data_IF_566654602799
#
_entry.id   IF_566654602799
#
_cell.length_a   1.000
_cell.length_b   1.000
_cell.length_c   1.000
_cell.angle_alpha   90.00
_cell.angle_beta   90.00
_cell.angle_gamma   90.00
#
_symmetry.space_group_name_H-M   'P 1'
#
loop_
_entity.id
_entity.type
_entity.pdbx_description
1 polymer ?
#
# COMPACT_ATOMS: atom_id res chain seq x y z
N UNK A 1 7.65 8.74 -6.37
CA UNK A 1 6.10 8.19 -5.95
C UNK A 1 5.90 8.41 -4.52
N UNK A 2 4.18 8.29 -4.27
CA UNK A 2 4.29 8.90 -2.48
C UNK A 2 4.21 7.67 -2.14
N UNK A 3 4.57 7.47 -0.57
CA UNK A 3 4.21 6.45 0.15
C UNK A 3 2.75 6.67 0.72
N UNK A 4 1.77 5.78 0.96
CA UNK A 4 0.51 5.91 1.51
C UNK A 4 0.51 4.79 3.08
N UNK A 5 -0.62 5.25 3.62
CA UNK A 5 -0.80 4.94 4.88
C UNK A 5 -1.71 4.13 5.31
N UNK A 6 -1.82 2.70 5.90
CA UNK A 6 -3.18 2.27 6.51
C UNK A 6 -4.05 3.16 7.44
N UNK A 7 -4.97 3.43 7.36
CA UNK A 7 -5.36 4.45 8.56
C UNK A 7 -6.02 3.33 9.68
N UNK A 8 -6.02 2.07 9.64
CA UNK A 8 -6.38 1.36 10.33
C UNK A 8 -5.19 0.71 11.38
N UNK A 9 -4.29 0.39 10.75
CA UNK A 9 -3.45 -0.44 11.38
C UNK A 9 -1.77 0.21 11.32
N UNK A 10 -1.89 1.43 10.52
CA UNK A 10 -0.54 2.34 9.87
C UNK A 10 0.41 1.80 9.46
N UNK A 11 0.25 0.95 9.08
CA UNK A 11 1.21 0.15 8.53
C UNK A 11 1.47 1.11 7.03
N UNK A 12 2.62 1.37 6.82
CA UNK A 12 3.28 2.16 5.67
C UNK A 12 3.82 1.56 4.06
N UNK A 13 2.76 1.48 3.38
CA UNK A 13 2.82 1.30 1.86
C UNK A 13 3.84 2.47 0.94
N UNK A 14 5.60 1.75 0.71
CA UNK A 14 6.41 2.62 0.51
C UNK A 14 6.67 1.64 -1.22
N UNK A 15 6.26 2.39 -1.78
CA UNK A 15 6.72 2.13 -3.53
C UNK A 15 7.88 1.75 -3.87
N UNK A 16 9.19 2.17 -3.09
CA UNK A 16 10.30 1.64 -3.89
C UNK A 16 10.39 0.49 -3.35
N UNK A 17 9.47 -0.22 -2.11
CA UNK A 17 9.71 -1.69 -2.07
C UNK A 17 8.68 -2.65 -2.30
N UNK A 18 7.42 -2.20 -2.23
CA UNK A 18 6.49 -2.63 -2.76
C UNK A 18 5.99 -3.51 -1.28
N UNK A 19 5.23 -4.84 -2.33
CA UNK A 19 4.99 -5.55 -1.35
C UNK A 19 5.09 -6.72 -1.64
N UNK A 20 6.44 -7.31 -1.23
CA UNK A 20 6.28 -9.01 -2.36
C UNK A 20 5.53 -9.83 -1.51
N UNK A 21 5.05 -10.34 -0.37
CA UNK A 21 4.52 -11.14 0.15
C UNK A 21 3.07 -11.01 -0.42
N UNK A 22 2.13 -9.68 -0.99
CA UNK A 22 1.22 -10.00 -1.40
C UNK A 22 1.40 -9.79 -3.02
N UNK A 23 2.49 -9.78 -3.77
CA UNK A 23 2.57 -10.20 -5.14
C UNK A 23 2.78 -8.82 -6.12
N UNK A 24 3.17 -7.86 -4.70
CA UNK A 24 3.26 -6.03 -5.26
C UNK A 24 5.09 -6.45 -5.24
N UNK A 25 5.32 -5.94 -6.83
CA UNK A 25 6.64 -6.06 -7.18
C UNK A 25 7.37 -4.30 -6.75
N UNK A 26 8.17 -4.30 -6.02
CA UNK A 26 9.00 -3.06 -6.18
C UNK A 26 8.97 -2.18 -7.27
N UNK A 27 9.24 -0.56 -6.68
CA UNK A 27 8.66 0.43 -7.71
C UNK A 27 7.42 0.71 -8.81
N UNK A 28 6.42 -0.18 -7.90
CA UNK A 28 5.16 -0.10 -8.27
C UNK A 28 3.90 1.54 -7.87
N UNK A 29 3.67 2.12 -8.04
CA UNK A 29 2.82 3.24 -7.54
C UNK A 29 1.68 2.90 -6.60
N UNK A 30 1.26 2.99 -5.58
CA UNK A 30 0.20 3.00 -5.06
C UNK A 30 -1.22 2.37 -5.91
N UNK A 31 -1.21 3.72 -6.89
CA UNK A 31 -2.57 3.50 -7.70
C UNK A 31 -2.39 2.62 -8.71
N UNK A 32 -1.20 1.91 -9.61
CA UNK A 32 -1.32 0.65 -10.20
C UNK A 32 -1.46 -0.45 -9.49
N UNK A 33 -1.68 -0.77 -8.03
CA UNK A 33 -1.81 -1.80 -7.26
C UNK A 33 -3.32 -2.41 -7.49
N UNK A 34 -3.43 -3.47 -7.85
CA UNK A 34 -5.18 -3.89 -8.14
C UNK A 34 -6.26 -3.88 -7.04
N UNK A 35 -7.38 -3.94 -7.52
CA UNK A 35 -8.09 -2.98 -6.12
C UNK A 35 -8.45 -4.38 -5.71
N UNK A 36 -7.97 -5.41 -5.40
CA UNK A 36 -8.84 -6.30 -5.19
C UNK A 36 -7.45 -6.99 -3.88
N UNK A 37 -6.14 -5.78 -4.22
CA UNK A 37 -5.00 -5.66 -2.76
C UNK A 37 -5.96 -5.34 -2.14
N UNK A 38 -4.68 -6.18 -0.44
CA UNK A 38 -5.02 -5.87 0.68
C UNK A 38 -4.61 -5.54 1.48
N UNK A 39 -4.05 -4.82 2.99
CA UNK A 39 -3.48 -4.51 4.03
C UNK A 39 -2.72 -6.25 3.82
N UNK A 40 -1.16 -5.70 4.17
CA UNK A 40 -0.71 -7.02 4.56
C UNK A 40 -0.68 -7.58 5.87
N UNK A 41 -1.12 -6.86 6.73
CA UNK A 41 -1.14 -6.19 8.11
C UNK A 41 -2.39 -6.96 8.53
N UNK A 42 -3.34 -5.65 8.38
CA UNK A 42 -4.75 -5.63 8.91
C UNK A 42 -5.95 -6.13 8.01
N UNK A 43 -5.43 -6.31 6.69
CA UNK A 43 -6.54 -6.73 5.79
C UNK A 43 -7.84 -5.94 5.23
N UNK A 44 -7.59 -5.17 5.10
CA UNK A 44 -8.51 -3.49 4.73
C UNK A 44 -7.84 -3.56 2.99
N UNK A 45 -8.46 -2.63 2.15
CA UNK A 45 -8.77 -2.31 1.32
C UNK A 45 -7.83 -1.75 1.14
N UNK A 46 -7.66 -0.99 -0.03
CA UNK A 46 -7.10 0.24 -0.31
C UNK A 46 -7.64 1.58 -0.32
N UNK A 47 -9.16 1.37 -0.44
CA UNK A 47 -10.00 2.62 0.40
C UNK A 47 -9.53 3.22 1.79
N UNK A 48 -9.20 2.24 2.41
CA UNK A 48 -8.72 3.08 4.04
C UNK A 48 -6.97 2.90 4.15
N UNK A 49 -6.63 3.56 2.69
CA UNK A 49 -5.14 3.98 2.78
C UNK A 49 -5.32 5.53 2.48
N UNK A 50 -4.48 6.27 2.95
CA UNK A 50 -4.32 8.10 2.83
C UNK A 50 -2.94 8.42 2.39
N UNK A 51 -2.74 8.86 1.33
CA UNK A 51 -1.03 9.39 0.69
C UNK A 51 -0.37 10.06 1.85
N UNK A 52 0.60 9.61 2.21
CA UNK A 52 1.27 10.26 3.14
C UNK A 52 2.84 11.09 2.26
N UNK A 53 2.48 12.82 3.00
CA UNK A 53 2.84 13.46 1.68
C UNK A 53 4.52 14.35 2.85
N UNK A 54 5.35 13.76 2.31
CA UNK A 54 6.61 14.18 3.27
C UNK A 54 6.78 15.74 2.63
#
# INVERSE_FOLDING_TARGET
>A
MKKYVCTVCNWIYDPAVGDPDGGIAPGTPFEAIPDDWVCPLCGVTKEDFEVVEE
#
